data_IF_034336544470
#
_entry.id   IF_034336544470
#
_cell.length_a   1.000
_cell.length_b   1.000
_cell.length_c   1.000
_cell.angle_alpha   90.00
_cell.angle_beta   90.00
_cell.angle_gamma   90.00
#
_symmetry.space_group_name_H-M   'P 1'
#
loop_
_entity.id
_entity.type
_entity.pdbx_description
1 polymer ?
#
# COMPACT_ATOMS: atom_id res chain seq x y z
N UNK A 1 12.84 33.04 -0.50
CA UNK A 1 11.64 32.38 -0.09
C UNK A 1 11.62 31.62 1.13
N UNK A 2 13.11 30.47 1.31
CA UNK A 2 13.20 30.25 2.45
C UNK A 2 12.61 30.13 4.23
N UNK A 3 12.60 31.96 3.82
CA UNK A 3 12.12 32.40 5.43
C UNK A 3 10.49 32.58 5.52
N UNK A 4 9.88 32.60 4.25
CA UNK A 4 8.25 32.82 4.54
C UNK A 4 7.78 31.25 4.68
N UNK A 5 8.04 29.49 4.16
CA UNK A 5 7.80 28.73 4.35
C UNK A 5 7.69 28.24 5.80
N UNK A 6 8.96 28.50 6.56
CA UNK A 6 8.96 28.78 8.01
C UNK A 6 7.85 29.37 8.94
N UNK A 7 7.56 30.79 8.21
CA UNK A 7 6.59 31.59 9.12
C UNK A 7 5.52 31.20 8.99
N UNK A 8 5.00 30.39 7.75
CA UNK A 8 3.58 29.70 7.65
C UNK A 8 3.32 28.36 8.18
N UNK A 9 4.92 27.71 8.39
CA UNK A 9 4.62 26.59 9.71
C UNK A 9 4.21 27.18 11.32
N UNK A 10 4.87 28.42 11.10
CA UNK A 10 4.95 28.36 12.54
C UNK A 10 3.49 29.24 12.99
N UNK A 11 2.99 30.27 11.42
CA UNK A 11 1.58 31.16 11.62
C UNK A 11 0.21 29.87 12.17
N UNK A 12 0.82 28.42 11.17
CA UNK A 12 -0.04 27.23 11.13
C UNK A 12 -0.25 27.11 12.88
N UNK A 13 0.94 26.77 13.75
CA UNK A 13 0.49 25.80 15.25
C UNK A 13 0.90 27.38 16.33
N UNK A 14 0.61 28.88 15.22
CA UNK A 14 0.32 29.84 16.45
C UNK A 14 -1.63 29.58 16.26
N UNK A 15 -1.91 29.23 14.95
CA UNK A 15 -3.50 29.41 15.20
C UNK A 15 -4.06 28.25 15.78
N UNK A 16 -3.63 27.57 15.90
CA UNK A 16 -3.64 26.09 16.76
C UNK A 16 -3.87 26.34 18.10
N UNK A 17 -2.84 27.19 18.79
CA UNK A 17 -2.73 27.92 19.75
C UNK A 17 -4.69 27.98 20.59
N UNK A 18 -5.74 27.29 20.05
CA UNK A 18 -7.18 27.36 20.25
C UNK A 18 -6.92 26.04 21.43
N UNK A 19 -7.37 26.26 22.68
CA UNK A 19 -7.60 25.43 23.84
C UNK A 19 -7.88 23.88 23.80
N UNK A 20 -8.36 23.21 22.81
CA UNK A 20 -8.82 21.85 22.60
C UNK A 20 -7.57 21.01 21.40
N UNK A 21 -6.32 21.63 21.17
CA UNK A 21 -5.90 20.92 20.00
C UNK A 21 -4.86 19.77 20.64
N UNK A 22 -4.72 18.46 20.14
CA UNK A 22 -3.39 17.70 20.73
C UNK A 22 -2.64 18.04 19.31
N UNK A 23 -1.44 17.89 19.67
CA UNK A 23 -0.28 18.25 18.54
C UNK A 23 0.73 17.02 18.63
N UNK A 24 1.93 16.81 18.03
CA UNK A 24 2.60 16.11 18.17
C UNK A 24 3.59 15.65 17.11
N UNK A 25 4.99 15.04 17.09
CA UNK A 25 5.90 14.99 16.05
C UNK A 25 5.54 13.31 15.78
N UNK A 26 5.64 13.34 14.18
CA UNK A 26 6.20 11.45 14.00
C UNK A 26 7.26 11.90 13.68
N UNK A 27 8.53 11.08 13.99
CA UNK A 27 10.22 11.08 12.96
C UNK A 27 10.12 9.58 12.48
N UNK A 28 10.31 9.14 11.55
CA UNK A 28 10.01 7.64 11.14
C UNK A 28 11.85 7.84 9.99
N UNK A 29 12.38 6.67 10.30
CA UNK A 29 13.87 6.45 9.74
C UNK A 29 13.87 5.59 9.47
N UNK A 30 14.57 4.93 8.26
CA UNK A 30 14.82 3.93 7.46
C UNK A 30 16.49 3.46 6.72
N UNK A 31 16.82 2.92 7.08
CA UNK A 31 17.74 2.35 6.67
C UNK A 31 17.60 0.84 6.02
N UNK A 32 18.03 0.57 4.54
CA UNK A 32 17.70 -0.43 3.57
C UNK A 32 19.00 -0.50 3.18
N UNK A 33 19.32 -1.95 3.02
CA UNK A 33 20.80 -2.28 2.14
C UNK A 33 19.98 -3.98 1.19
N UNK A 34 20.23 -3.19 0.40
CA UNK A 34 19.83 -4.94 -0.62
C UNK A 34 21.08 -4.95 -1.63
N UNK A 35 21.15 -6.19 -2.01
CA UNK A 35 22.30 -6.76 -2.64
C UNK A 35 21.97 -8.10 -3.44
N UNK A 36 22.64 -8.57 -4.23
CA UNK A 36 23.08 -9.56 -5.09
C UNK A 36 24.64 -9.28 -4.81
N UNK A 37 25.62 -9.25 -6.18
CA UNK A 37 26.84 -8.67 -6.33
C UNK A 37 26.96 -7.85 -6.00
N UNK A 38 26.66 -6.89 -5.57
CA UNK A 38 26.84 -5.05 -5.28
C UNK A 38 25.90 -4.55 -4.43
N UNK A 39 26.45 -4.13 -3.33
CA UNK A 39 25.53 -3.85 -2.22
C UNK A 39 24.90 -2.49 -2.46
N UNK A 40 23.56 -2.05 -2.50
CA UNK A 40 23.10 -0.84 -2.55
C UNK A 40 22.46 -0.23 -1.19
N UNK A 41 22.95 1.18 -0.25
CA UNK A 41 22.25 0.97 0.33
C UNK A 41 21.19 2.46 0.43
N UNK A 42 20.10 2.58 1.01
CA UNK A 42 19.07 3.76 0.51
C UNK A 42 18.68 4.08 2.64
N UNK A 43 18.83 5.13 2.28
CA UNK A 43 17.94 5.51 3.18
C UNK A 43 16.99 6.34 3.42
N UNK A 44 16.29 6.25 4.59
CA UNK A 44 14.80 7.51 4.50
C UNK A 44 14.80 7.90 5.78
N UNK A 45 14.65 9.72 5.76
CA UNK A 45 14.34 9.97 7.26
C UNK A 45 12.91 10.85 6.44
N UNK A 46 11.75 10.49 7.78
CA UNK A 46 9.94 11.01 7.49
C UNK A 46 9.59 11.79 9.14
N UNK A 47 10.00 13.13 8.57
CA UNK A 47 9.73 14.15 9.99
C UNK A 47 8.58 15.24 9.09
N UNK A 48 7.30 14.20 10.67
CA UNK A 48 6.19 14.70 9.97
C UNK A 48 4.95 15.24 11.54
N UNK A 49 5.24 16.53 11.87
CA UNK A 49 5.10 17.33 12.96
C UNK A 49 3.20 17.27 12.60
N UNK A 50 2.29 17.05 13.53
CA UNK A 50 0.88 16.77 13.33
C UNK A 50 -0.01 17.77 14.30
N UNK A 51 -1.20 17.92 13.54
CA UNK A 51 -2.29 18.73 14.97
C UNK A 51 -3.25 18.11 14.63
N UNK A 52 -4.43 17.82 15.81
CA UNK A 52 -5.68 16.99 15.67
C UNK A 52 -6.85 18.13 16.19
N UNK A 53 -7.75 18.70 15.63
CA UNK A 53 -8.42 19.96 16.49
C UNK A 53 -9.83 19.11 16.51
N UNK A 54 -10.44 18.78 17.25
CA UNK A 54 -11.73 18.09 17.83
C UNK A 54 -12.66 19.31 17.85
N UNK A 55 -13.80 19.22 17.31
CA UNK A 55 -15.28 19.95 17.21
C UNK A 55 -15.81 19.18 18.17
N UNK A 56 -17.02 19.34 18.13
CA UNK A 56 -18.33 18.94 18.88
C UNK A 56 -18.55 17.41 17.80
N UNK A 57 -18.69 17.54 16.92
CA UNK A 57 -19.31 16.32 15.68
C UNK A 57 -17.85 16.28 14.46
N UNK A 58 -17.69 16.52 14.75
CA UNK A 58 -16.17 16.65 13.92
C UNK A 58 -14.45 16.65 14.09
N UNK A 59 -13.84 16.06 13.57
CA UNK A 59 -12.39 16.08 13.52
C UNK A 59 -11.15 17.30 12.53
N UNK A 60 -10.88 18.09 12.63
CA UNK A 60 -9.81 18.38 11.44
C UNK A 60 -8.26 17.86 11.88
N UNK A 61 -7.93 17.06 10.93
CA UNK A 61 -6.07 16.45 11.24
C UNK A 61 -5.38 16.91 10.08
N UNK A 62 -4.34 17.64 10.55
CA UNK A 62 -3.25 18.05 9.64
C UNK A 62 -2.04 17.41 9.89
N UNK A 63 -1.08 16.75 8.85
CA UNK A 63 0.09 16.75 9.15
C UNK A 63 0.65 16.84 7.95
N UNK A 64 2.08 17.40 8.13
CA UNK A 64 2.99 17.86 7.23
C UNK A 64 4.33 18.59 7.32
N UNK A 65 5.56 17.85 6.49
CA UNK A 65 6.47 17.31 6.77
C UNK A 65 7.66 17.96 5.70
N UNK A 66 8.70 16.80 6.11
CA UNK A 66 9.79 16.58 5.33
C UNK A 66 9.77 15.41 5.33
N UNK A 67 10.32 14.97 3.48
CA UNK A 67 10.05 13.32 3.54
C UNK A 67 12.11 13.08 2.63
N UNK A 68 12.91 12.54 3.60
CA UNK A 68 14.27 12.62 2.59
C UNK A 68 14.45 11.50 2.52
N UNK A 69 15.55 11.19 0.93
CA UNK A 69 16.03 10.42 0.29
C UNK A 69 17.19 10.33 0.79
N UNK A 70 18.21 9.37 1.00
CA UNK A 70 19.64 9.57 1.11
C UNK A 70 20.09 8.23 0.49
N UNK A 71 19.77 8.03 -0.94
CA UNK A 71 19.90 7.16 -1.76
C UNK A 71 20.93 7.95 -2.81
N UNK A 72 21.32 7.82 -4.24
CA UNK A 72 21.78 8.41 -5.20
C UNK A 72 21.48 9.36 -5.52
N UNK A 73 20.09 9.97 -5.49
CA UNK A 73 19.72 10.96 -5.53
C UNK A 73 19.21 11.30 -4.13
N UNK A 74 19.99 11.95 -3.43
CA UNK A 74 19.52 12.89 -2.65
C UNK A 74 18.38 14.12 -2.39
N UNK A 75 17.25 13.31 -2.23
CA UNK A 75 16.58 14.75 -2.26
C UNK A 75 15.69 15.02 -0.32
N UNK A 76 15.55 16.47 -0.46
CA UNK A 76 14.43 16.77 0.88
C UNK A 76 13.34 17.17 -0.12
N UNK A 77 11.71 16.82 0.47
CA UNK A 77 10.80 17.32 -0.21
C UNK A 77 9.78 17.24 0.98
N UNK A 78 9.22 18.38 0.91
CA UNK A 78 7.80 18.89 1.59
C UNK A 78 6.74 18.15 1.10
N UNK A 79 6.02 17.57 1.82
CA UNK A 79 5.14 16.49 1.64
C UNK A 79 3.81 16.71 2.85
N UNK A 80 2.64 17.22 1.87
CA UNK A 80 1.76 16.99 3.03
C UNK A 80 1.08 15.39 3.18
N UNK A 81 1.75 15.05 4.14
CA UNK A 81 0.81 13.35 5.06
C UNK A 81 -0.07 13.23 5.13
N UNK A 82 -1.04 14.12 5.65
CA UNK A 82 -2.37 13.85 5.69
C UNK A 82 -3.41 15.61 5.74
N UNK A 83 -4.43 15.96 5.55
CA UNK A 83 -4.77 17.23 5.49
C UNK A 83 -6.20 16.38 5.52
N UNK A 84 -6.94 15.94 7.15
CA UNK A 84 -8.28 15.51 6.70
C UNK A 84 -9.42 16.31 8.05
N UNK A 85 -10.46 16.37 7.40
CA UNK A 85 -11.69 17.27 8.12
C UNK A 85 -12.63 15.72 8.18
N UNK A 86 -13.11 15.35 9.08
CA UNK A 86 -13.57 14.10 9.78
C UNK A 86 -15.04 14.51 10.01
N UNK A 87 -16.43 14.29 9.58
CA UNK A 87 -17.64 14.98 10.66
C UNK A 87 -18.62 13.63 10.83
N UNK A 88 -18.46 13.37 11.88
CA UNK A 88 -19.82 12.09 12.78
C UNK A 88 -20.64 12.85 13.92
N UNK A 89 -21.70 13.59 13.07
CA UNK A 89 -22.42 14.51 13.61
C UNK A 89 -23.72 13.40 13.83
N UNK A 90 -23.77 12.19 12.78
CA UNK A 90 -24.93 11.00 12.86
C UNK A 90 -24.26 10.07 13.15
N UNK A 91 -25.28 9.31 14.14
CA UNK A 91 -24.57 7.67 14.13
C UNK A 91 -24.67 7.11 13.12
N UNK A 92 -25.63 7.58 11.85
CA UNK A 92 -25.85 6.93 10.69
C UNK A 92 -24.96 7.52 9.44
N UNK A 93 -23.99 8.40 9.43
CA UNK A 93 -22.97 9.44 8.94
C UNK A 93 -21.80 9.46 8.89
N UNK A 94 -20.44 8.86 8.26
CA UNK A 94 -19.33 9.62 8.46
C UNK A 94 -18.87 10.02 7.45
N UNK A 95 -18.44 11.46 7.29
CA UNK A 95 -17.54 12.03 6.30
C UNK A 95 -16.12 12.24 6.47
N UNK A 96 -15.34 12.33 5.28
CA UNK A 96 -14.03 12.51 5.50
C UNK A 96 -13.43 12.95 4.02
N UNK A 97 -12.77 14.29 3.97
CA UNK A 97 -12.79 15.45 3.32
C UNK A 97 -11.09 15.45 2.87
N UNK A 98 -10.41 15.83 2.15
CA UNK A 98 -9.11 16.11 2.39
C UNK A 98 -8.15 14.90 1.89
N UNK A 99 -7.25 15.09 2.07
CA UNK A 99 -5.77 14.01 2.30
C UNK A 99 -5.99 13.16 2.83
N UNK A 100 -6.90 12.24 2.64
CA UNK A 100 -7.21 10.55 3.74
C UNK A 100 -6.53 9.47 3.50
N UNK A 101 -6.36 8.73 4.09
CA UNK A 101 -5.72 7.11 4.28
C UNK A 101 -7.01 6.56 3.70
N UNK A 102 -6.77 5.87 2.50
CA UNK A 102 -8.33 4.68 1.83
C UNK A 102 -7.40 3.65 1.23
N UNK A 103 -8.01 2.52 1.29
CA UNK A 103 -7.82 1.43 1.07
C UNK A 103 -9.40 0.87 0.30
N UNK A 104 -9.43 0.09 -0.88
CA UNK A 104 -10.37 -0.49 -1.62
C UNK A 104 -10.63 -1.76 -0.61
N UNK A 105 -11.78 -2.53 -0.57
CA UNK A 105 -13.08 -3.38 -0.20
C UNK A 105 -11.80 -5.18 -0.56
N UNK A 106 -10.95 -5.30 -1.27
CA UNK A 106 -10.05 -6.35 -1.47
C UNK A 106 -8.87 -6.39 -0.87
N UNK A 107 -7.99 -4.95 -0.41
CA UNK A 107 -7.00 -4.65 -0.03
C UNK A 107 -5.93 -4.82 -1.35
N UNK A 108 -5.82 -4.93 -2.39
CA UNK A 108 -4.71 -5.12 -2.99
C UNK A 108 -5.01 -4.59 -4.74
N UNK A 109 -6.02 -3.56 -4.88
CA UNK A 109 -6.02 -2.44 -5.60
C UNK A 109 -5.78 -1.33 -5.81
N UNK A 110 -6.53 -0.47 -4.36
CA UNK A 110 -5.94 0.47 -4.12
C UNK A 110 -5.52 1.13 -3.26
N UNK A 111 -4.72 1.29 -2.80
CA UNK A 111 -4.38 1.77 -0.97
C UNK A 111 -3.41 2.60 -0.70
N UNK A 112 -4.22 3.40 0.11
CA UNK A 112 -2.70 4.73 0.35
C UNK A 112 -3.45 6.03 0.94
N UNK A 113 -2.35 6.90 -0.09
CA UNK A 113 -3.13 8.13 0.38
C UNK A 113 -3.92 9.19 -0.92
N UNK A 114 -4.93 9.24 -0.59
CA UNK A 114 -5.83 10.01 -1.94
C UNK A 114 -6.26 11.74 -1.33
N UNK A 115 -6.29 12.43 -2.05
CA UNK A 115 -7.01 13.77 -2.01
C UNK A 115 -8.29 13.49 -2.48
N UNK A 116 -9.44 13.93 -1.93
CA UNK A 116 -11.14 13.64 -1.86
C UNK A 116 -11.78 13.65 -0.66
N UNK A 117 -12.72 12.97 -1.26
CA UNK A 117 -13.81 12.69 -0.43
C UNK A 117 -14.65 10.83 0.08
N UNK A 118 -14.80 10.94 0.85
CA UNK A 118 -15.64 9.18 1.34
C UNK A 118 -16.21 9.79 1.93
N UNK A 119 -17.77 9.22 2.10
CA UNK A 119 -19.05 9.38 2.71
C UNK A 119 -19.37 7.55 2.70
N UNK A 120 -19.71 7.78 4.43
CA UNK A 120 -20.45 5.72 4.77
C UNK A 120 -21.48 6.35 5.38
N UNK A 121 -22.56 5.87 5.05
CA UNK A 121 -23.95 5.79 5.70
C UNK A 121 -23.74 4.68 6.23
N UNK A 122 -24.42 4.47 7.56
CA UNK A 122 -24.64 3.21 8.44
C UNK A 122 -26.36 3.10 8.34
N UNK A 123 -26.97 1.52 7.49
CA UNK A 123 -28.13 1.10 7.48
C UNK A 123 -28.35 0.10 8.93
N UNK A 124 -28.48 0.53 9.70
CA UNK A 124 -28.18 -0.72 11.28
C UNK A 124 -27.05 -1.45 11.05
N UNK A 125 -27.41 -2.29 10.64
CA UNK A 125 -25.71 -3.75 10.51
C UNK A 125 -24.85 -3.61 8.96
N UNK A 126 -25.56 -2.80 7.82
CA UNK A 126 -25.66 -2.87 6.44
C UNK A 126 -24.51 -1.26 6.94
N UNK A 127 -23.21 -1.45 6.25
CA UNK A 127 -22.55 -0.02 5.38
C UNK A 127 -22.68 0.31 4.41
N UNK A 128 -23.01 1.16 3.74
CA UNK A 128 -22.81 1.70 2.38
C UNK A 128 -21.97 3.43 2.07
N UNK A 129 -21.09 2.71 1.19
CA UNK A 129 -20.11 4.03 0.95
C UNK A 129 -19.72 4.27 -0.21
N UNK A 130 -19.51 5.44 -0.63
CA UNK A 130 -19.52 6.11 -1.95
C UNK A 130 -17.74 7.25 -1.70
N UNK A 131 -17.06 7.29 -2.69
CA UNK A 131 -15.94 8.40 -2.47
C UNK A 131 -15.78 8.57 -4.10
N UNK A 132 -14.75 9.83 -4.00
CA UNK A 132 -14.56 10.42 -5.33
C UNK A 132 -12.59 10.98 -4.69
N UNK A 133 -12.07 10.08 -4.87
CA UNK A 133 -10.34 10.31 -4.78
C UNK A 133 -9.09 10.74 -6.02
N UNK A 134 -8.58 11.42 -5.55
CA UNK A 134 -7.24 12.06 -6.67
C UNK A 134 -6.24 11.66 -6.06
N UNK A 135 -5.15 11.22 -7.12
CA UNK A 135 -3.84 11.03 -6.87
C UNK A 135 -2.85 12.35 -7.08
N UNK A 136 -3.28 13.23 -8.80
CA UNK A 136 -2.54 13.99 -9.42
C UNK A 136 -1.70 15.22 -7.88
N UNK A 137 -2.22 15.51 -6.90
CA UNK A 137 -1.40 16.36 -5.99
C UNK A 137 -0.30 15.09 -4.71
N UNK A 138 -0.43 13.95 -5.26
CA UNK A 138 0.38 13.75 -3.80
C UNK A 138 1.51 13.49 -4.56
N UNK A 139 3.14 13.42 -3.35
CA UNK A 139 3.80 13.14 -4.09
C UNK A 139 4.27 11.98 -4.33
N UNK A 140 4.98 11.63 -5.94
CA UNK A 140 5.01 10.57 -6.64
C UNK A 140 5.89 9.23 -6.01
N UNK A 141 6.77 9.82 -5.51
CA UNK A 141 7.78 8.93 -5.01
C UNK A 141 7.23 8.09 -3.61
N UNK A 142 5.66 8.35 -3.16
CA UNK A 142 5.13 7.44 -1.78
C UNK A 142 3.89 7.58 -2.20
N UNK A 143 3.42 7.97 -3.84
CA UNK A 143 2.30 7.30 -3.97
C UNK A 143 2.20 5.90 -4.64
N UNK A 144 2.96 5.49 -5.42
CA UNK A 144 3.24 4.50 -5.79
C UNK A 144 1.93 4.05 -7.18
N UNK A 145 1.80 4.71 -7.76
CA UNK A 145 1.03 4.82 -8.94
C UNK A 145 1.24 4.90 -10.55
N UNK A 146 1.40 3.33 -10.79
CA UNK A 146 2.32 3.18 -11.97
C UNK A 146 1.22 1.76 -12.73
N UNK A 147 0.54 2.61 -13.45
CA UNK A 147 -1.23 1.81 -14.25
C UNK A 147 -0.92 1.84 -15.88
N UNK A 148 -0.07 2.71 -16.16
CA UNK A 148 0.57 2.68 -17.43
C UNK A 148 2.00 2.81 -18.00
N UNK A 149 2.26 2.42 -18.86
CA UNK A 149 4.11 2.45 -19.53
C UNK A 149 4.58 4.25 -19.10
N UNK A 150 3.12 4.95 -19.71
CA UNK A 150 3.64 6.25 -19.56
C UNK A 150 4.07 6.64 -17.52
N UNK A 151 3.23 6.03 -16.76
CA UNK A 151 3.36 6.40 -15.62
C UNK A 151 4.96 5.96 -14.97
N UNK A 152 5.18 5.18 -15.86
CA UNK A 152 6.71 4.56 -15.37
C UNK A 152 7.74 5.60 -15.91
N UNK A 153 7.74 6.47 -16.81
CA UNK A 153 8.76 7.38 -17.52
C UNK A 153 8.75 8.40 -16.14
N UNK A 154 7.58 8.88 -15.58
CA UNK A 154 7.48 9.58 -14.20
C UNK A 154 8.12 9.39 -13.01
N UNK A 155 8.19 8.06 -13.20
CA UNK A 155 9.32 7.32 -11.78
C UNK A 155 10.73 7.40 -12.13
N UNK A 156 11.44 7.45 -13.80
CA UNK A 156 12.77 7.41 -13.71
C UNK A 156 13.21 9.13 -13.49
N UNK A 157 12.40 9.99 -13.50
CA UNK A 157 12.76 11.20 -13.22
C UNK A 157 12.84 11.51 -11.88
N UNK A 158 13.85 11.55 -10.96
CA UNK A 158 13.89 12.47 -9.68
C UNK A 158 13.37 13.42 -9.45
N UNK A 159 13.06 13.64 -8.18
CA UNK A 159 12.93 15.07 -7.29
C UNK A 159 13.94 16.28 -7.53
N UNK A 160 13.15 17.23 -7.95
CA UNK A 160 14.00 18.50 -8.55
C UNK A 160 13.73 19.90 -8.39
N UNK A 161 13.84 20.19 -6.78
CA UNK A 161 12.87 21.65 -6.62
C UNK A 161 13.24 22.88 -7.79
N UNK A 162 14.35 23.11 -8.63
CA UNK A 162 14.34 23.80 -9.24
C UNK A 162 12.61 23.09 -10.63
N UNK A 163 12.60 22.46 -10.81
CA UNK A 163 11.63 21.50 -11.86
C UNK A 163 10.24 20.44 -10.67
N UNK A 164 9.82 21.46 -9.68
CA UNK A 164 8.75 20.81 -8.90
C UNK A 164 7.72 20.78 -9.78
N UNK A 165 7.02 21.06 -10.33
CA UNK A 165 5.72 20.84 -11.45
C UNK A 165 5.74 19.85 -11.71
N UNK A 166 6.87 19.41 -12.56
CA UNK A 166 7.15 18.19 -13.25
C UNK A 166 7.54 16.94 -12.54
N UNK A 167 8.45 16.97 -11.67
CA UNK A 167 9.12 16.33 -10.76
C UNK A 167 8.19 15.72 -9.29
N UNK A 168 7.40 16.74 -9.03
CA UNK A 168 6.89 16.15 -7.70
C UNK A 168 5.67 15.36 -7.40
N UNK A 169 4.75 15.55 -8.40
CA UNK A 169 3.36 14.89 -8.44
C UNK A 169 3.18 14.11 -9.12
N UNK A 170 2.64 12.99 -8.69
CA UNK A 170 2.27 11.64 -8.82
C UNK A 170 1.21 11.93 -10.57
N UNK A 171 1.41 10.77 -11.03
CA UNK A 171 0.33 10.56 -12.52
C UNK A 171 -1.40 10.76 -11.88
N UNK A 172 -1.79 12.02 -12.60
CA UNK A 172 -3.17 12.62 -11.81
C UNK A 172 -4.22 10.91 -12.61
N UNK A 173 -5.06 10.41 -11.43
CA UNK A 173 -6.10 9.38 -11.71
C UNK A 173 -6.90 9.97 -10.86
N UNK A 174 -8.27 9.96 -11.28
CA UNK A 174 -9.27 9.98 -10.65
C UNK A 174 -10.13 8.66 -10.07
N UNK A 175 -10.08 8.29 -8.89
CA UNK A 175 -10.74 7.17 -8.29
C UNK A 175 -12.33 7.00 -7.84
N UNK A 176 -12.57 6.56 -8.36
CA UNK A 176 -14.54 6.56 -7.70
C UNK A 176 -14.92 5.44 -7.47
N UNK A 177 -15.56 4.84 -6.05
CA UNK A 177 -16.40 3.99 -6.20
C UNK A 177 -17.43 3.97 -4.98
N UNK A 178 -18.39 2.81 -5.35
CA UNK A 178 -19.60 2.36 -4.35
C UNK A 178 -19.23 1.13 -3.94
N UNK A 179 -19.48 0.96 -2.36
CA UNK A 179 -19.17 -0.16 -1.58
C UNK A 179 -20.49 -0.06 -0.71
N UNK A 180 -20.17 -1.40 0.21
CA UNK A 180 -20.76 -1.75 0.71
C UNK A 180 -20.02 -2.80 1.98
N UNK A 181 -20.36 -3.06 3.40
CA UNK A 181 -19.71 -4.09 4.07
C UNK A 181 -21.41 -4.39 4.50
N UNK A 182 -21.23 -5.40 4.55
CA UNK A 182 -22.58 -6.50 5.09
C UNK A 182 -21.96 -7.46 6.34
N UNK A 183 -22.17 -7.39 7.57
CA UNK A 183 -22.08 -8.37 8.57
C UNK A 183 -22.94 -9.54 8.43
N UNK A 184 -22.49 -10.44 8.96
CA UNK A 184 -23.22 -11.83 9.35
C UNK A 184 -23.94 -12.45 8.14
N UNK A 185 -23.44 -12.17 6.77
CA UNK A 185 -23.36 -12.48 5.51
C UNK A 185 -22.54 -13.12 5.14
N UNK A 186 -22.59 -14.59 4.32
CA UNK A 186 -23.39 -15.42 4.36
C UNK A 186 -23.88 -16.00 5.59
N UNK A 187 -22.66 -16.33 6.73
CA UNK A 187 -22.88 -17.12 7.91
C UNK A 187 -22.43 -16.22 8.76
N UNK A 188 -23.75 -16.03 10.10
CA UNK A 188 -23.82 -14.45 10.95
C UNK A 188 -22.39 -14.65 11.59
N UNK A 189 -21.62 -14.98 11.60
CA UNK A 189 -20.22 -14.61 11.89
C UNK A 189 -19.14 -14.36 10.72
N UNK A 190 -19.75 -14.12 9.68
CA UNK A 190 -18.40 -13.62 8.28
C UNK A 190 -19.04 -12.17 8.42
N UNK A 191 -17.96 -11.71 7.20
CA UNK A 191 -18.42 -10.49 7.37
C UNK A 191 -18.02 -10.39 5.82
N UNK A 192 -19.04 -10.07 4.46
CA UNK A 192 -19.17 -9.75 3.41
C UNK A 192 -19.00 -8.41 2.79
N UNK A 193 -17.68 -7.88 2.09
CA UNK A 193 -17.76 -6.51 1.02
C UNK A 193 -17.62 -6.24 -0.19
N UNK A 194 -18.35 -5.91 -0.33
CA UNK A 194 -18.66 -5.51 -2.10
C UNK A 194 -18.35 -4.12 -2.60
N UNK A 195 -17.49 -4.52 -3.82
CA UNK A 195 -17.35 -2.84 -4.27
C UNK A 195 -17.50 -2.64 -6.07
N UNK A 196 -18.10 -1.78 -6.29
CA UNK A 196 -17.47 -1.15 -7.93
C UNK A 196 -16.73 0.05 -7.97
N UNK A 197 -15.33 -0.17 -8.57
CA UNK A 197 -14.88 0.71 -8.86
C UNK A 197 -14.49 1.47 -9.38
N UNK A 198 -13.98 2.59 -10.53
CA UNK A 198 -13.43 2.46 -11.52
C UNK A 198 -12.58 3.73 -11.42
N UNK A 199 -11.51 3.52 -12.29
CA UNK A 199 -10.33 4.79 -12.51
C UNK A 199 -10.45 5.33 -14.02
N UNK A 200 -10.18 6.15 -13.46
CA UNK A 200 -10.15 7.88 -14.52
C UNK A 200 -8.58 8.23 -15.05
N UNK A 201 -7.91 8.12 -16.29
CA UNK A 201 -6.72 8.08 -16.87
C UNK A 201 -6.90 9.59 -16.53
N UNK A 202 -6.29 10.82 -15.99
CA UNK A 202 -6.04 12.11 -16.19
C UNK A 202 -4.56 13.16 -16.12
N UNK A 203 -3.96 12.00 -16.35
CA UNK A 203 -2.36 12.71 -16.56
C UNK A 203 -2.12 13.38 -17.59
N UNK A 204 -3.33 13.30 -18.82
CA UNK A 204 -3.14 14.29 -20.39
C UNK A 204 -1.97 12.80 -21.00
N UNK A 205 -1.53 12.05 -20.77
CA UNK A 205 -0.80 11.09 -21.61
C UNK A 205 -1.90 11.12 -23.05
N UNK A 206 -1.25 10.65 -24.14
CA UNK A 206 -1.62 10.47 -25.62
C UNK A 206 -2.25 9.17 -25.51
N UNK A 207 -1.90 7.82 -24.72
CA UNK A 207 -3.13 7.23 -24.49
C UNK A 207 -3.66 6.81 -22.99
N UNK A 208 -4.92 7.38 -23.03
CA UNK A 208 -5.27 7.21 -21.55
C UNK A 208 -5.61 5.99 -21.70
N UNK A 209 -5.71 5.46 -19.88
CA UNK A 209 -5.62 3.85 -19.48
C UNK A 209 -6.93 4.11 -18.69
N UNK A 210 -8.10 3.52 -18.64
CA UNK A 210 -9.17 3.51 -18.05
C UNK A 210 -9.18 2.24 -17.54
N UNK A 211 -9.69 2.01 -16.22
CA UNK A 211 -10.12 0.54 -15.43
C UNK A 211 -11.28 0.61 -14.82
N UNK A 212 -12.22 -0.25 -14.79
CA UNK A 212 -13.15 -0.54 -14.01
C UNK A 212 -12.89 -2.27 -13.07
N UNK A 213 -13.71 -2.03 -11.84
CA UNK A 213 -13.16 -3.02 -10.99
C UNK A 213 -14.07 -3.77 -10.27
N UNK A 214 -14.68 -4.76 -10.11
CA UNK A 214 -15.71 -5.56 -9.32
C UNK A 214 -15.06 -5.85 -8.29
N UNK A 215 -15.19 -5.57 -6.98
CA UNK A 215 -14.22 -6.64 -5.98
C UNK A 215 -15.37 -7.03 -5.10
N UNK A 216 -15.07 -8.29 -4.70
CA UNK A 216 -15.19 -8.26 -3.46
C UNK A 216 -14.40 -9.36 -2.36
N UNK A 217 -14.72 -8.90 -0.92
CA UNK A 217 -14.29 -10.18 0.05
C UNK A 217 -15.00 -10.40 1.27
N UNK A 218 -14.50 -11.74 1.54
CA UNK A 218 -15.29 -12.32 2.69
C UNK A 218 -14.26 -12.72 4.04
N UNK A 219 -14.67 -11.86 5.55
CA UNK A 219 -13.89 -12.63 6.41
C UNK A 219 -14.85 -13.37 7.25
N UNK A 220 -14.13 -14.37 8.12
CA UNK A 220 -14.45 -15.14 8.65
C UNK A 220 -13.59 -15.26 9.86
N UNK A 221 -14.58 -15.21 11.41
CA UNK A 221 -13.61 -15.69 12.46
C UNK A 221 -14.43 -16.40 13.06
N UNK A 222 -13.45 -18.03 13.30
CA UNK A 222 -14.03 -19.19 13.90
C UNK A 222 -13.67 -19.67 15.19
N UNK A 223 -13.44 -19.59 16.54
CA UNK A 223 -12.32 -19.82 17.69
C UNK A 223 -11.02 -19.17 17.26
N UNK A 224 -10.32 -20.21 16.78
CA UNK A 224 -8.89 -20.22 16.87
C UNK A 224 -8.48 -20.51 14.92
N UNK A 225 -9.70 -20.27 14.44
CA UNK A 225 -9.50 -20.04 13.03
C UNK A 225 -10.01 -18.82 12.41
N UNK A 226 -9.20 -18.21 11.47
CA UNK A 226 -9.40 -17.47 10.75
C UNK A 226 -9.62 -17.78 9.31
N UNK A 227 -10.08 -16.83 8.21
CA UNK A 227 -10.31 -17.23 6.86
C UNK A 227 -10.28 -15.29 6.14
N UNK A 228 -9.84 -14.93 5.13
CA UNK A 228 -9.86 -13.58 4.73
C UNK A 228 -9.78 -14.35 2.88
N UNK A 229 -11.00 -14.20 2.29
CA UNK A 229 -10.69 -14.43 0.58
C UNK A 229 -11.29 -13.40 0.02
N UNK A 230 -10.50 -12.91 -0.97
CA UNK A 230 -10.73 -11.19 -2.00
C UNK A 230 -10.60 -11.73 -3.06
N UNK A 231 -11.45 -11.36 -3.82
CA UNK A 231 -11.08 -11.18 -5.87
C UNK A 231 -11.48 -10.24 -6.16
N UNK A 232 -11.36 -9.94 -7.46
CA UNK A 232 -11.42 -8.53 -8.47
C UNK A 232 -11.01 -9.30 -9.63
N UNK A 233 -12.34 -8.52 -10.31
CA UNK A 233 -12.48 -8.68 -11.68
C UNK A 233 -12.20 -7.20 -12.48
N UNK A 234 -11.72 -7.29 -13.65
CA UNK A 234 -10.80 -5.66 -14.09
C UNK A 234 -11.24 -5.72 -15.37
N UNK A 235 -11.37 -4.43 -16.13
CA UNK A 235 -12.17 -4.60 -17.04
C UNK A 235 -11.26 -3.35 -17.52
N UNK A 236 -10.32 -3.77 -18.35
CA UNK A 236 -9.28 -2.53 -19.13
C UNK A 236 -9.46 -2.20 -20.59
N UNK A 237 -9.63 -1.13 -20.77
CA UNK A 237 -9.69 -0.38 -22.03
C UNK A 237 -8.12 0.07 -22.40
N UNK A 238 -7.71 -0.88 -23.49
CA UNK A 238 -5.99 0.06 -24.00
C UNK A 238 -6.88 -0.09 -25.50
N UNK A 239 -6.33 1.62 -25.67
CA UNK A 239 -5.84 1.97 -27.16
C UNK A 239 -7.22 1.81 -27.97
N UNK A 240 -6.87 0.58 -29.37
CA UNK A 240 -7.67 0.26 -30.14
C UNK A 240 -7.97 -1.11 -30.11
N UNK A 241 -6.95 -2.02 -28.99
CA UNK A 241 -7.48 -3.26 -28.49
C UNK A 241 -8.70 -4.20 -28.10
N UNK A 242 -9.84 -3.25 -27.96
CA UNK A 242 -10.91 -3.36 -27.24
C UNK A 242 -11.11 -3.93 -25.50
N UNK A 243 -11.99 -3.93 -25.29
CA UNK A 243 -11.82 -4.32 -23.51
C UNK A 243 -11.33 -6.02 -23.64
N UNK A 244 -10.46 -5.77 -22.14
CA UNK A 244 -9.85 -7.54 -22.38
C UNK A 244 -10.48 -7.44 -20.76
N UNK A 245 -10.84 -8.57 -20.05
CA UNK A 245 -11.30 -9.04 -18.28
C UNK A 245 -9.65 -9.65 -17.90
N UNK A 246 -9.50 -8.94 -16.86
CA UNK A 246 -8.34 -9.18 -16.11
C UNK A 246 -8.84 -9.83 -14.84
N UNK A 247 -8.01 -10.59 -14.07
CA UNK A 247 -8.68 -11.23 -12.79
C UNK A 247 -6.96 -11.49 -11.69
N UNK A 248 -8.31 -11.30 -10.12
CA UNK A 248 -7.32 -11.12 -9.07
C UNK A 248 -7.92 -12.38 -8.08
N UNK A 249 -7.24 -12.64 -7.13
CA UNK A 249 -7.56 -13.72 -6.03
C UNK A 249 -6.83 -13.32 -4.86
N UNK A 250 -7.32 -13.72 -3.34
CA UNK A 250 -6.24 -14.05 -2.44
C UNK A 250 -7.14 -14.85 -1.67
N UNK A 251 -6.76 -15.75 -0.94
CA UNK A 251 -7.08 -16.93 -0.05
C UNK A 251 -6.01 -16.86 0.67
N UNK A 252 -6.26 -16.59 2.40
CA UNK A 252 -5.69 -16.83 3.74
C UNK A 252 -6.49 -17.16 4.86
N UNK A 253 -6.10 -18.47 5.00
CA UNK A 253 -6.03 -19.22 6.29
C UNK A 253 -5.11 -18.87 7.81
N UNK A 254 -5.53 -18.88 8.93
CA UNK A 254 -5.04 -18.65 9.82
C UNK A 254 -5.08 -19.82 11.14
N UNK A 255 -4.34 -20.04 11.83
CA UNK A 255 -4.88 -20.51 12.82
C UNK A 255 -4.09 -20.09 13.77
N UNK A 256 -4.41 -19.56 15.21
CA UNK A 256 -3.94 -19.19 16.88
C UNK A 256 -3.82 -20.52 17.42
N UNK A 257 -2.31 -20.91 17.69
CA UNK A 257 -1.75 -22.05 18.02
C UNK A 257 -2.21 -22.25 19.82
N UNK A 258 -2.60 -23.63 20.07
CA UNK A 258 -2.95 -23.18 21.59
C UNK A 258 -1.78 -23.06 22.59
N UNK A 259 -0.52 -22.86 22.32
CA UNK A 259 0.56 -22.32 23.06
C UNK A 259 0.51 -21.62 24.30
N UNK A 260 1.47 -21.44 24.99
CA UNK A 260 1.45 -20.42 26.16
C UNK A 260 1.89 -19.27 25.69
N UNK A 261 2.67 -18.78 24.93
CA UNK A 261 2.55 -17.51 24.13
C UNK A 261 1.61 -17.21 23.18
N UNK A 262 1.54 -15.91 22.33
CA UNK A 262 0.25 -15.36 21.34
C UNK A 262 1.23 -15.86 19.91
N UNK A 263 0.49 -16.92 19.31
CA UNK A 263 1.41 -17.08 17.85
C UNK A 263 0.55 -17.73 17.25
N UNK A 264 0.46 -17.44 16.03
CA UNK A 264 -0.42 -17.71 14.44
C UNK A 264 0.77 -18.53 13.25
N UNK A 265 0.12 -19.38 12.85
CA UNK A 265 0.88 -19.77 11.60
C UNK A 265 -0.64 -19.17 10.49
N UNK A 266 -0.01 -18.67 9.47
CA UNK A 266 -1.29 -18.85 8.45
C UNK A 266 -0.28 -19.09 6.75
N UNK A 267 -1.70 -19.53 5.81
CA UNK A 267 -1.55 -19.95 4.65
C UNK A 267 -1.73 -19.09 3.82
N UNK A 268 -1.68 -18.46 2.63
CA UNK A 268 -1.88 -17.43 2.12
C UNK A 268 -1.69 -17.84 0.40
N UNK A 269 -2.54 -17.91 -0.14
CA UNK A 269 -2.45 -17.74 -1.78
C UNK A 269 -2.85 -16.58 -2.24
N UNK A 270 -1.93 -16.13 -3.12
CA UNK A 270 -2.51 -15.18 -4.51
C UNK A 270 -1.87 -15.37 -5.17
N UNK A 271 -3.05 -14.94 -6.43
CA UNK A 271 -2.60 -15.03 -7.74
C UNK A 271 -3.60 -14.00 -8.81
N UNK A 272 -2.71 -13.54 -9.92
CA UNK A 272 -3.26 -12.36 -10.48
C UNK A 272 -3.05 -13.03 -11.99
N UNK A 273 -4.22 -12.44 -13.11
CA UNK A 273 -4.06 -13.07 -14.35
C UNK A 273 -2.86 -12.29 -15.20
N UNK A 274 -2.21 -12.94 -15.96
CA UNK A 274 -1.00 -12.45 -16.74
C UNK A 274 -1.57 -11.93 -18.21
N UNK A 275 -0.94 -11.73 -19.26
CA UNK A 275 -1.35 -11.07 -20.45
C UNK A 275 -1.38 -12.81 -21.40
N UNK A 276 -2.63 -12.89 -21.79
CA UNK A 276 -3.26 -13.61 -22.52
C UNK A 276 -3.92 -13.16 -23.53
N UNK A 277 -3.99 -14.19 -24.83
CA UNK A 277 -5.07 -14.28 -25.90
C UNK A 277 -6.42 -13.43 -25.65
N UNK A 278 -6.96 -13.80 -24.27
CA UNK A 278 -8.30 -13.50 -24.26
C UNK A 278 -8.38 -12.54 -22.54
N UNK A 279 -6.85 -12.53 -22.40
CA UNK A 279 -7.30 -11.99 -20.87
C UNK A 279 -5.91 -10.98 -20.80
N UNK A 280 -6.06 -9.98 -20.07
CA UNK A 280 -4.97 -8.83 -19.44
C UNK A 280 -4.54 -9.03 -18.59
N UNK A 281 -3.30 -8.60 -18.24
CA UNK A 281 -2.43 -8.66 -17.08
C UNK A 281 -3.12 -7.95 -16.22
N UNK A 282 -3.84 -8.53 -15.14
CA UNK A 282 -4.20 -7.84 -13.61
C UNK A 282 -3.34 -6.51 -13.56
N UNK A 283 -3.99 -5.50 -13.51
CA UNK A 283 -2.97 -4.43 -12.71
C UNK A 283 -3.81 -3.16 -11.88
N UNK A 284 -3.01 -3.51 -10.43
CA UNK A 284 -3.33 -2.45 -8.65
C UNK A 284 -3.19 -1.28 -9.42
N UNK A 285 -4.15 0.08 -8.84
CA UNK A 285 -3.89 1.04 -9.10
C UNK A 285 -2.62 1.28 -8.35
N UNK A 286 -2.22 0.93 -7.14
CA UNK A 286 -1.08 1.47 -6.43
C UNK A 286 -0.35 0.21 -5.96
N UNK A 287 0.73 0.03 -6.67
CA UNK A 287 1.66 -1.24 -6.86
C UNK A 287 2.69 -1.00 -5.22
N UNK A 288 1.39 -1.91 -4.62
CA UNK A 288 2.53 -2.57 -3.50
C UNK A 288 3.17 -3.83 -4.01
N UNK A 289 4.66 -3.95 -3.44
CA UNK A 289 5.14 -4.79 -3.49
C UNK A 289 4.64 -6.21 -2.58
N UNK A 290 4.56 -7.10 -3.55
CA UNK A 290 4.37 -8.51 -3.06
C UNK A 290 4.79 -9.11 -1.64
N UNK A 291 6.46 -8.87 -1.78
CA UNK A 291 7.24 -9.42 -0.78
C UNK A 291 8.33 -8.66 -0.52
N UNK A 292 9.07 -9.15 0.54
CA UNK A 292 10.22 -7.96 1.17
C UNK A 292 11.47 -7.96 -0.19
N UNK A 293 12.39 -8.87 -0.18
CA UNK A 293 12.99 -9.16 -1.15
C UNK A 293 12.80 -9.15 -2.82
N UNK A 294 11.92 -9.95 -3.39
CA UNK A 294 11.89 -9.86 -4.74
C UNK A 294 10.94 -8.43 -5.38
N UNK A 295 10.31 -8.19 -4.53
CA UNK A 295 8.89 -6.85 -4.45
C UNK A 295 8.28 -6.93 -5.39
N UNK A 296 7.81 -8.59 -6.54
CA UNK A 296 7.34 -8.34 -7.40
C UNK A 296 5.49 -7.74 -7.08
N UNK A 297 5.89 -6.81 -8.26
CA UNK A 297 3.58 -6.16 -8.09
C UNK A 297 2.75 -7.18 -8.64
N UNK A 298 1.48 -6.84 -8.06
CA UNK A 298 0.57 -8.15 -7.89
C UNK A 298 -0.24 -8.12 -9.78
N UNK A 299 0.67 -8.54 -10.65
CA UNK A 299 0.40 -8.84 -12.06
C UNK A 299 1.51 -9.50 -12.13
N UNK A 300 0.35 -10.86 -13.20
CA UNK A 300 1.16 -11.71 -13.77
C UNK A 300 1.89 -12.93 -12.76
N UNK A 301 1.26 -12.53 -11.53
CA UNK A 301 2.01 -13.61 -10.75
C UNK A 301 0.94 -14.49 -9.78
N UNK A 302 1.72 -15.73 -9.03
CA UNK A 302 1.05 -16.02 -8.23
C UNK A 302 2.02 -16.15 -7.37
N UNK A 303 1.32 -16.44 -5.66
CA UNK A 303 2.58 -16.72 -4.84
C UNK A 303 1.93 -17.69 -3.96
N UNK A 304 2.35 -18.76 -3.04
CA UNK A 304 2.20 -19.60 -2.14
C UNK A 304 2.84 -19.21 -0.71
N UNK A 305 2.61 -18.28 0.37
CA UNK A 305 2.84 -17.91 1.19
C UNK A 305 2.40 -18.85 2.18
N UNK A 306 3.75 -18.68 3.47
CA UNK A 306 3.65 -19.66 4.52
C UNK A 306 3.97 -18.66 5.67
N UNK A 307 3.11 -17.81 7.08
CA UNK A 307 3.95 -16.52 8.01
C UNK A 307 3.66 -17.72 9.47
N UNK A 308 4.63 -17.54 10.22
CA UNK A 308 4.18 -17.49 11.49
C UNK A 308 4.84 -16.51 12.33
N UNK A 309 3.76 -16.04 12.85
CA UNK A 309 3.84 -14.81 13.63
C UNK A 309 3.73 -15.16 15.00
N UNK A 310 4.83 -14.19 15.96
CA UNK A 310 5.09 -14.80 17.50
C UNK A 310 4.61 -13.25 18.02
N UNK A 311 3.92 -13.05 18.86
CA UNK A 311 4.44 -12.41 20.22
C UNK A 311 4.90 -12.79 21.58
N UNK A 312 6.83 -12.92 21.47
CA UNK A 312 7.62 -13.20 22.21
C UNK A 312 7.47 -12.67 24.18
N UNK A 313 7.43 -11.34 24.03
CA UNK A 313 7.01 -10.61 24.98
C UNK A 313 6.03 -9.48 24.74
N UNK A 314 5.33 -8.76 25.43
CA UNK A 314 4.60 -7.75 25.52
C UNK A 314 4.98 -6.29 24.47
N UNK A 315 6.19 -5.91 24.60
CA UNK A 315 6.81 -5.48 23.51
C UNK A 315 7.93 -5.89 22.36
N UNK A 316 7.57 -7.23 22.12
CA UNK A 316 8.93 -7.74 21.24
C UNK A 316 8.04 -8.90 20.37
N UNK A 317 7.61 -8.55 19.49
CA UNK A 317 7.35 -9.83 18.49
C UNK A 317 8.33 -10.05 17.42
N UNK A 318 7.98 -11.26 16.69
CA UNK A 318 8.42 -12.10 15.57
C UNK A 318 7.76 -12.53 14.06
N UNK A 319 7.99 -12.61 13.24
CA UNK A 319 7.41 -12.63 12.01
C UNK A 319 9.04 -13.36 11.20
N UNK A 320 8.10 -14.85 10.74
CA UNK A 320 8.87 -15.40 10.35
C UNK A 320 7.72 -15.83 8.35
N UNK A 321 8.76 -15.70 7.41
CA UNK A 321 7.89 -16.03 5.86
C UNK A 321 8.80 -16.65 5.24
N UNK A 322 7.81 -17.85 4.49
CA UNK A 322 7.97 -18.21 3.08
C UNK A 322 6.99 -18.12 1.94
N UNK A 323 7.95 -18.05 0.78
CA UNK A 323 7.22 -17.36 -0.09
C UNK A 323 7.77 -17.80 -1.55
N UNK A 324 6.48 -18.61 -2.09
CA UNK A 324 6.95 -19.30 -3.22
C UNK A 324 6.13 -18.53 -4.70
N UNK A 325 7.33 -18.55 -5.06
CA UNK A 325 6.56 -17.22 -6.61
C UNK A 325 6.49 -18.11 -7.99
N UNK A 326 5.56 -18.07 -8.68
CA UNK A 326 5.46 -18.45 -10.08
C UNK A 326 4.71 -17.48 -11.10
N UNK A 327 5.61 -16.83 -12.40
CA UNK A 327 4.65 -16.16 -13.37
C UNK A 327 3.53 -17.11 -13.42
N UNK A 328 2.20 -16.05 -14.23
CA UNK A 328 1.37 -16.40 -14.75
C UNK A 328 1.60 -16.29 -16.38
N UNK A 329 2.29 -14.98 -16.70
CA UNK A 329 2.98 -15.45 -18.33
C UNK A 329 4.06 -14.64 -17.98
N UNK A 330 4.92 -14.69 -19.27
CA UNK A 330 6.33 -14.39 -19.74
C UNK A 330 6.48 -12.81 -19.84
N UNK A 331 5.81 -12.11 -19.81
CA UNK A 331 5.82 -11.06 -20.38
C UNK A 331 5.49 -9.91 -18.94
N UNK A 332 4.88 -9.83 -17.81
CA UNK A 332 4.39 -8.94 -16.60
C UNK A 332 5.35 -8.89 -15.63
N UNK A 333 6.37 -9.57 -15.64
CA UNK A 333 7.31 -9.87 -14.42
C UNK A 333 9.17 -9.58 -15.41
N UNK A 334 9.60 -8.69 -15.48
CA UNK A 334 10.99 -8.43 -16.28
C UNK A 334 11.65 -8.80 -15.21
N UNK A 335 13.40 -9.36 -15.24
CA UNK A 335 14.30 -9.16 -14.09
C UNK A 335 15.45 -9.20 -15.30
N UNK A 336 16.62 -8.90 -14.54
CA UNK A 336 17.82 -9.75 -15.13
C UNK A 336 17.87 -10.66 -14.96
N UNK A 337 18.99 -11.70 -15.87
CA UNK A 337 18.64 -12.90 -15.57
C UNK A 337 17.77 -13.91 -15.79
N UNK A 338 16.51 -13.33 -16.03
CA UNK A 338 14.89 -13.91 -16.56
C UNK A 338 14.89 -14.79 -17.72
N UNK A 339 14.53 -16.22 -17.80
CA UNK A 339 14.34 -16.48 -18.87
C UNK A 339 12.61 -16.69 -19.31
N UNK A 340 12.54 -16.50 -20.68
CA UNK A 340 11.44 -16.44 -21.00
C UNK A 340 10.57 -17.63 -20.84
N UNK A 341 11.07 -19.31 -20.89
CA UNK A 341 10.61 -20.21 -21.02
C UNK A 341 9.84 -20.81 -19.83
N UNK A 342 10.36 -20.57 -18.80
CA UNK A 342 9.93 -21.33 -17.58
C UNK A 342 9.17 -20.22 -16.36
N UNK A 343 8.22 -20.58 -15.45
CA UNK A 343 7.62 -20.10 -14.94
C UNK A 343 7.47 -19.75 -13.43
N UNK A 344 8.47 -20.76 -13.02
CA UNK A 344 8.77 -20.95 -11.51
C UNK A 344 9.75 -20.50 -10.96
N UNK A 345 9.31 -18.81 -10.05
CA UNK A 345 10.49 -18.29 -9.86
C UNK A 345 11.67 -18.23 -8.72
N UNK A 346 10.78 -18.84 -7.90
CA UNK A 346 12.06 -19.73 -6.46
C UNK A 346 11.25 -19.31 -5.16
N UNK A 347 11.96 -18.79 -4.36
CA UNK A 347 11.73 -19.28 -3.11
C UNK A 347 11.94 -17.79 -2.08
N UNK A 348 11.44 -16.95 -1.42
CA UNK A 348 11.53 -16.25 -0.46
C UNK A 348 11.71 -16.10 0.87
N UNK A 349 12.34 -16.65 1.91
CA UNK A 349 12.84 -16.07 2.97
C UNK A 349 12.64 -15.49 3.85
N UNK A 350 11.77 -14.91 4.84
CA UNK A 350 11.94 -12.85 5.34
C UNK A 350 11.78 -13.84 6.86
N UNK A 351 12.35 -12.05 7.61
CA UNK A 351 12.16 -12.44 9.03
C UNK A 351 11.65 -11.13 9.31
N UNK A 352 10.79 -10.47 10.33
CA UNK A 352 10.30 -9.45 10.83
C UNK A 352 10.51 -9.06 12.25
N UNK A 353 11.25 -8.22 12.90
CA UNK A 353 11.67 -8.53 14.28
C UNK A 353 10.94 -7.04 14.59
N UNK A 354 10.09 -7.06 15.58
CA UNK A 354 9.23 -5.77 15.92
C UNK A 354 9.52 -5.32 17.15
N UNK A 355 10.26 -4.42 17.73
CA UNK A 355 10.10 -4.02 19.61
C UNK A 355 9.64 -3.00 19.66
N UNK A 356 9.16 -2.75 20.76
CA UNK A 356 8.48 -1.48 21.25
C UNK A 356 9.17 -1.06 22.77
N UNK A 357 9.94 -0.93 22.69
CA UNK A 357 10.53 -0.85 24.10
C UNK A 357 9.55 0.50 25.43
N UNK A 358 8.90 1.56 24.36
CA UNK A 358 8.24 2.59 25.12
C UNK A 358 7.44 2.84 24.25
N UNK A 359 5.98 3.49 24.74
CA UNK A 359 5.17 3.56 23.85
C UNK A 359 5.28 4.60 23.10
N UNK A 360 6.14 4.87 22.93
CA UNK A 360 6.64 6.48 21.49
C UNK A 360 7.36 5.72 20.96
N UNK A 361 8.17 4.87 21.15
CA UNK A 361 9.42 4.21 20.30
C UNK A 361 9.08 2.88 19.49
N UNK A 362 9.22 2.61 18.61
CA UNK A 362 9.08 1.06 17.69
C UNK A 362 10.54 0.89 16.89
N UNK A 363 10.97 0.06 17.02
CA UNK A 363 11.99 -0.30 16.54
C UNK A 363 11.83 -1.73 15.60
N UNK A 364 12.32 -1.82 14.23
CA UNK A 364 11.97 -3.20 13.59
C UNK A 364 13.03 -2.89 12.78
N UNK A 365 13.52 -4.53 12.98
CA UNK A 365 14.94 -5.23 12.26
C UNK A 365 13.83 -6.15 11.17
N UNK A 366 13.91 -5.89 9.63
CA UNK A 366 13.51 -6.73 8.43
C UNK A 366 14.57 -7.52 7.89
N UNK A 367 14.82 -8.93 7.97
CA UNK A 367 15.91 -9.64 6.71
C UNK A 367 14.83 -10.48 5.70
N UNK A 368 15.51 -10.84 4.71
CA UNK A 368 15.11 -12.20 3.77
C UNK A 368 16.56 -12.40 2.75
N UNK A 369 16.29 -13.17 2.46
CA UNK A 369 16.78 -13.76 1.04
C UNK A 369 16.21 -14.22 -0.25
N UNK A 370 16.37 -14.10 -1.35
CA UNK A 370 15.21 -14.70 -2.61
C UNK A 370 16.54 -15.67 -3.36
N UNK A 371 16.23 -16.92 -3.23
CA UNK A 371 16.35 -18.10 -4.27
C UNK A 371 16.01 -18.63 -5.22
N UNK A 372 16.88 -17.75 -6.62
CA UNK A 372 16.14 -18.13 -7.68
C UNK A 372 15.43 -19.36 -8.37
N UNK A 373 14.41 -19.34 -8.89
CA UNK A 373 14.58 -20.84 -9.32
C UNK A 373 14.11 -21.03 -10.55
N UNK A 374 13.86 -22.00 -11.31
CA UNK A 374 13.96 -22.53 -12.79
C UNK A 374 13.55 -21.85 -14.00
N UNK A 375 13.57 -20.32 -13.58
CA UNK A 375 12.88 -19.56 -14.73
C UNK A 375 14.30 -18.66 -14.58
N UNK A 376 15.13 -18.63 -14.09
CA UNK A 376 16.40 -17.71 -14.11
C UNK A 376 17.27 -18.58 -14.49
N UNK A 377 18.08 -17.91 -15.25
CA UNK A 377 19.73 -18.40 -15.60
C UNK A 377 20.67 -19.54 -14.70
N UNK A 378 21.47 -20.34 -14.69
CA UNK A 378 22.05 -21.23 -13.89
C UNK A 378 22.99 -20.13 -12.82
N UNK A 379 23.78 -19.07 -13.48
CA UNK A 379 24.31 -17.69 -12.48
C UNK A 379 23.94 -16.52 -11.97
N UNK A 380 22.21 -16.66 -12.10
CA UNK A 380 21.07 -15.63 -11.06
C UNK A 380 21.70 -15.21 -9.99
N UNK A 381 22.35 -14.59 -9.28
CA UNK A 381 23.12 -14.46 -7.85
C UNK A 381 21.57 -14.53 -6.91
N UNK A 382 21.53 -15.12 -5.97
CA UNK A 382 21.00 -15.15 -4.39
C UNK A 382 20.72 -13.23 -4.06
N UNK A 383 19.42 -13.06 -4.54
CA UNK A 383 19.23 -11.86 -3.87
C UNK A 383 18.83 -11.55 -2.25
N UNK A 384 19.14 -10.65 -1.45
CA UNK A 384 19.27 -10.04 -0.30
C UNK A 384 19.00 -8.92 -0.14
N UNK A 385 18.31 -8.82 1.22
CA UNK A 385 17.99 -7.18 1.90
C UNK A 385 17.80 -7.66 3.33
N UNK A 386 18.52 -6.30 3.83
CA UNK A 386 17.86 -6.09 5.57
C UNK A 386 17.24 -4.97 5.63
N UNK A 387 16.80 -4.15 6.11
CA UNK A 387 15.86 -3.17 6.42
C UNK A 387 15.86 -2.77 8.22
N UNK A 388 16.46 -1.58 8.60
CA UNK A 388 16.52 -0.98 9.87
C UNK A 388 15.49 -0.14 9.76
N UNK A 389 14.44 -0.35 10.85
CA UNK A 389 12.94 0.89 10.89
C UNK A 389 13.36 1.47 12.53
N UNK A 390 13.32 2.79 12.34
CA UNK A 390 12.44 3.14 13.86
C UNK A 390 11.65 4.17 13.48
N UNK A 391 10.43 4.37 14.42
CA UNK A 391 9.59 5.00 14.60
C UNK A 391 9.29 6.01 16.12
N UNK A 392 9.53 7.24 15.65
CA UNK A 392 9.71 7.75 17.36
C UNK A 392 7.93 8.78 16.95
N UNK A 393 7.22 8.80 17.96
CA UNK A 393 5.83 9.54 18.09
C UNK A 393 6.03 10.09 19.38
N UNK A 394 5.57 11.40 19.63
CA UNK A 394 5.56 12.25 20.63
C UNK A 394 5.13 13.44 20.55
#
# INVERSE_FOLDING_TARGET
>A
MKSNLLAVFLIFFIAAGIAAADYGVLLNGELDVQGADKTKPKGNIVFAPWVSVPYSSSDLYISAGLNTSLAKDNYAALELFRFEYTYRGSPFVLFRLGRINWQDVSCFVAKGRFDGADFLYNLGKIRLGFNALYTGFLFKDTAYINVSPDDTKDYTVSFNWSDFGSTYFAPGRLITSLYGEFPGFPVGRGRLFASILAQFDLSGADEAYHTQYLLARYILGYKAFDLDAAGAVELTKTGENGVKPAFAFSLEGGWQLPTAITDRISIKLAWASGEGSKTAAFFPITMEAMSFVLGPAFSGMMNIQVNYNVRLLPSFSAELGGLYFIRTDSKSFIAPYLESSSYPLGLELNTSLLWVPFSDLALTLKGGFFLPGPAWADDAPVLWRLTLGTMLSF
#
